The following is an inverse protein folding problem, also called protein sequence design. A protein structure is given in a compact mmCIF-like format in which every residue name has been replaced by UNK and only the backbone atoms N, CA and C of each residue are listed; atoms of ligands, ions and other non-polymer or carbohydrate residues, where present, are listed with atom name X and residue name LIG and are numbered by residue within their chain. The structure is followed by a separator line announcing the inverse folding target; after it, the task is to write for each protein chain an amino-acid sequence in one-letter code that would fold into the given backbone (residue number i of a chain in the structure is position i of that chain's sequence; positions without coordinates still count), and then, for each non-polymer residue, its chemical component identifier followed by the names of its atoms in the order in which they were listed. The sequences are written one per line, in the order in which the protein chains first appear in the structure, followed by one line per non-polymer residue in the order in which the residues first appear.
data_IF_580503875428
#
_entry.id   IF_580503875428
#
_cell.length_a   1.000
_cell.length_b   1.000
_cell.length_c   1.000
_cell.angle_alpha   90.00
_cell.angle_beta   90.00
_cell.angle_gamma   90.00
#
_symmetry.space_group_name_H-M   'P 1'
#
loop_
_entity.id
_entity.type
_entity.pdbx_description
1 polymer ?
#
# COMPACT_ATOMS: atom_id res chain seq x y z
N UNK A 1 12.87 -11.81 15.91
CA UNK A 1 12.22 -12.37 14.61
C UNK A 1 11.68 -11.12 13.75
N UNK A 2 12.12 -11.94 12.24
CA UNK A 2 11.88 -10.90 11.07
C UNK A 2 10.47 -10.34 11.15
N UNK A 3 10.00 -9.55 10.99
CA UNK A 3 8.04 -8.92 10.90
C UNK A 3 8.29 -8.95 10.11
N UNK A 4 7.26 -10.12 9.25
CA UNK A 4 6.68 -9.85 8.09
C UNK A 4 5.70 -9.13 7.98
N UNK A 5 5.95 -8.16 7.05
CA UNK A 5 4.94 -7.15 6.66
C UNK A 5 3.61 -7.12 5.56
N UNK A 6 3.03 -7.55 6.19
CA UNK A 6 1.56 -7.91 5.55
C UNK A 6 1.18 -6.65 4.20
N UNK A 7 1.17 -6.86 3.08
CA UNK A 7 0.37 -6.34 1.66
C UNK A 7 -1.07 -5.24 2.43
N UNK A 8 -1.32 -4.15 2.23
CA UNK A 8 -2.53 -3.53 2.40
C UNK A 8 -4.18 -4.64 2.10
N UNK A 9 -3.38 -5.31 0.94
CA UNK A 9 -4.61 -6.00 0.22
C UNK A 9 -4.73 -7.15 1.24
N UNK A 10 -3.73 -7.82 1.74
CA UNK A 10 -4.05 -9.28 2.87
C UNK A 10 -4.32 -8.51 3.84
N UNK A 11 -4.22 -7.33 4.63
CA UNK A 11 -4.81 -7.15 5.55
C UNK A 11 -6.77 -6.87 5.47
N UNK A 12 -7.06 -6.38 4.31
CA UNK A 12 -8.47 -6.04 3.76
C UNK A 12 -8.81 -6.96 3.50
N UNK A 13 -7.97 -8.02 2.99
CA UNK A 13 -8.78 -9.84 2.97
C UNK A 13 -9.40 -10.54 3.78
N UNK A 14 -8.28 -10.38 4.54
CA UNK A 14 -8.29 -10.93 6.36
C UNK A 14 -9.21 -10.15 7.32
N UNK A 15 -9.68 -9.14 7.46
CA UNK A 15 -10.96 -8.22 7.77
C UNK A 15 -12.09 -8.70 7.31
N UNK A 16 -12.16 -8.52 5.84
CA UNK A 16 -13.43 -9.11 5.73
C UNK A 16 -13.90 -10.47 6.02
N UNK A 17 -12.90 -11.70 5.53
CA UNK A 17 -12.96 -12.87 6.11
C UNK A 17 -13.47 -12.83 7.88
N UNK A 18 -12.94 -11.94 8.71
CA UNK A 18 -13.27 -11.69 9.98
C UNK A 18 -14.56 -11.35 9.99
N UNK A 19 -15.26 -10.18 8.98
CA UNK A 19 -16.61 -9.80 9.38
C UNK A 19 -17.84 -11.11 9.05
N UNK A 20 -17.46 -11.56 7.39
CA UNK A 20 -18.27 -12.57 7.27
C UNK A 20 -18.37 -13.85 8.29
N UNK A 21 -17.04 -14.41 9.21
CA UNK A 21 -17.62 -15.47 10.04
C UNK A 21 -18.04 -15.15 11.49
N UNK A 22 -17.79 -13.71 11.71
CA UNK A 22 -18.82 -13.02 12.49
C UNK A 22 -20.31 -12.59 12.53
N UNK A 23 -20.42 -12.56 11.48
CA UNK A 23 -21.62 -12.42 10.56
C UNK A 23 -22.71 -13.67 10.84
N UNK A 24 -21.90 -14.87 10.79
CA UNK A 24 -22.59 -16.29 11.01
C UNK A 24 -22.32 -16.75 12.51
N UNK A 25 -22.40 -16.12 13.22
CA UNK A 25 -21.97 -16.17 15.02
C UNK A 25 -20.64 -16.32 15.79
N UNK A 26 -19.80 -16.63 14.99
CA UNK A 26 -18.69 -16.83 15.16
C UNK A 26 -18.01 -15.91 16.57
N UNK A 27 -17.27 -16.21 17.27
CA UNK A 27 -16.24 -14.91 18.15
C UNK A 27 -15.47 -14.76 17.76
N UNK A 28 -14.89 -12.75 17.56
CA UNK A 28 -13.67 -12.13 17.15
C UNK A 28 -12.39 -13.37 17.48
N UNK A 29 -12.35 -13.88 18.86
CA UNK A 29 -11.02 -14.32 19.28
C UNK A 29 -10.68 -15.73 18.51
N UNK A 30 -11.37 -16.23 18.52
CA UNK A 30 -11.42 -17.74 17.38
C UNK A 30 -11.56 -17.65 16.31
N UNK A 31 -12.11 -16.43 15.65
CA UNK A 31 -11.53 -16.57 14.31
C UNK A 31 -10.23 -16.04 14.13
N UNK A 32 -9.93 -14.78 15.32
CA UNK A 32 -8.44 -13.85 15.25
C UNK A 32 -7.58 -15.33 15.01
N UNK A 33 -7.25 -16.60 16.12
CA UNK A 33 -6.82 -17.57 15.83
C UNK A 33 -6.75 -18.69 15.02
N UNK A 34 -8.05 -18.68 14.21
CA UNK A 34 -7.79 -19.57 12.51
C UNK A 34 -6.97 -18.68 11.81
N UNK A 35 -7.13 -17.54 12.08
CA UNK A 35 -6.77 -16.86 10.37
C UNK A 35 -5.01 -16.42 10.77
N UNK A 36 -4.80 -17.09 12.33
CA UNK A 36 -3.44 -16.61 12.80
C UNK A 36 -2.87 -15.34 12.54
N UNK A 37 -3.99 -14.17 13.64
CA UNK A 37 -3.98 -12.84 13.32
C UNK A 37 -3.88 -12.25 15.13
N UNK A 38 -3.50 -11.80 15.78
CA UNK A 38 -3.21 -11.44 17.10
C UNK A 38 -4.73 -10.35 17.05
N UNK A 39 -5.31 -10.79 17.97
CA UNK A 39 -6.60 -9.82 18.20
C UNK A 39 -6.69 -8.43 18.10
N UNK A 40 -5.22 -7.71 18.85
CA UNK A 40 -5.07 -6.69 18.74
C UNK A 40 -4.72 -5.96 17.69
N UNK A 41 -4.17 -6.61 16.62
CA UNK A 41 -3.66 -6.47 15.04
C UNK A 41 -4.90 -6.57 14.60
N UNK A 42 -6.19 -7.23 14.79
CA UNK A 42 -6.97 -7.11 14.13
C UNK A 42 -7.84 -5.71 14.37
N UNK A 43 -8.11 -5.33 15.34
CA UNK A 43 -8.88 -4.41 15.76
C UNK A 43 -7.99 -2.83 15.47
N UNK A 44 -6.61 -3.32 15.89
CA UNK A 44 -5.45 -2.07 14.76
C UNK A 44 -6.33 -1.26 13.75
N UNK A 45 -6.27 -3.04 12.62
CA UNK A 45 -5.99 -3.24 11.08
C UNK A 45 -7.54 -2.82 10.74
N UNK A 46 -8.89 -3.13 11.81
CA UNK A 46 -10.16 -2.53 11.68
C UNK A 46 -9.85 -0.80 11.86
N UNK A 47 -9.63 -0.55 12.16
CA UNK A 47 -9.85 0.90 12.74
C UNK A 47 -9.08 1.68 11.73
N UNK A 48 -8.22 1.29 11.23
CA UNK A 48 -7.61 1.69 9.91
C UNK A 48 -7.82 1.49 8.70
N UNK A 49 -8.57 0.42 8.56
CA UNK A 49 -8.95 0.14 7.07
C UNK A 49 -10.60 -0.90 7.17
N UNK A 50 -10.91 -0.58 8.31
CA UNK A 50 -12.29 -1.04 8.50
C UNK A 50 -13.48 -0.06 7.81
N UNK A 51 -13.86 -0.94 6.60
CA UNK A 51 -14.61 0.06 5.70
C UNK A 51 -14.46 0.57 4.25
N UNK A 52 -12.96 -0.34 4.10
CA UNK A 52 -12.49 -0.37 3.13
C UNK A 52 -12.65 -2.13 1.99
N UNK A 53 -13.15 -1.38 0.98
CA UNK A 53 -13.61 -2.84 0.39
C UNK A 53 -12.44 -2.96 -0.32
N UNK A 54 -12.08 -4.49 -0.73
CA UNK A 54 -11.05 -5.51 -0.93
C UNK A 54 -10.66 -4.95 -2.65
N UNK A 55 -12.12 -4.56 -3.49
CA UNK A 55 -11.20 -3.86 -4.75
C UNK A 55 -10.56 -2.22 -4.93
N UNK A 56 -11.24 -1.58 -3.71
CA UNK A 56 -10.54 -0.82 -3.51
C UNK A 56 -8.75 -0.77 -2.93
N UNK A 57 -8.59 -1.90 -1.88
CA UNK A 57 -7.33 -1.57 -1.53
C UNK A 57 -6.21 -2.51 -3.06
N UNK A 58 -6.84 -2.95 -3.95
CA UNK A 58 -6.48 -3.50 -4.97
C UNK A 58 -5.80 -2.34 -5.42
N UNK A 59 -6.92 -1.37 -5.98
CA UNK A 59 -6.78 -0.03 -6.58
C UNK A 59 -5.67 0.80 -6.27
N UNK A 60 -5.76 0.63 -4.50
CA UNK A 60 -4.88 1.45 -4.28
C UNK A 60 -3.27 0.32 -4.26
N UNK A 61 -2.74 -0.24 -4.21
CA UNK A 61 -1.62 -0.82 -4.44
C UNK A 61 -1.12 -0.47 -6.00
N UNK A 62 -2.22 -0.98 -6.67
CA UNK A 62 -1.82 -0.39 -8.60
C UNK A 62 -1.31 1.27 -8.50
N UNK A 63 -2.16 2.18 -7.87
CA UNK A 63 -1.90 3.50 -7.74
C UNK A 63 -0.48 3.91 -7.65
N UNK A 64 -0.78 3.09 -6.22
CA UNK A 64 1.02 3.24 -5.57
C UNK A 64 2.31 2.70 -6.31
N UNK A 65 2.10 1.99 -6.97
CA UNK A 65 3.22 1.50 -8.68
C UNK A 65 3.37 2.29 -9.28
N UNK A 66 2.17 2.71 -9.69
CA UNK A 66 2.05 4.13 -10.84
C UNK A 66 2.66 5.62 -9.95
N UNK A 67 2.30 5.68 -8.62
CA UNK A 67 3.02 6.93 -8.23
C UNK A 67 4.52 6.76 -8.07
N UNK A 68 4.98 5.50 -7.82
CA UNK A 68 6.47 5.16 -7.44
C UNK A 68 7.14 4.78 -8.95
N UNK A 69 6.63 4.62 -10.01
CA UNK A 69 7.18 5.10 -11.89
C UNK A 69 7.24 6.49 -11.71
N UNK A 70 6.30 7.15 -11.62
CA UNK A 70 5.78 8.69 -12.21
C UNK A 70 6.75 9.46 -11.13
N UNK A 71 7.39 9.27 -9.69
CA UNK A 71 8.68 9.61 -8.97
C UNK A 71 9.46 9.62 -9.67
N UNK A 72 9.61 8.51 -9.77
CA UNK A 72 11.57 7.91 -10.64
C UNK A 72 11.79 8.71 -12.05
N UNK A 73 10.50 8.96 -12.83
CA UNK A 73 10.36 9.83 -14.29
C UNK A 73 10.68 11.10 -13.70
N UNK A 74 9.88 11.99 -12.70
CA UNK A 74 10.12 13.27 -12.34
C UNK A 74 11.49 13.07 -12.16
N UNK A 75 12.26 12.63 -10.87
CA UNK A 75 13.24 12.96 -10.68
C UNK A 75 13.85 12.85 -11.46
N UNK A 76 13.94 11.93 -12.62
CA UNK A 76 15.33 11.58 -13.58
C UNK A 76 15.28 12.69 -14.62
N UNK A 77 13.90 13.73 -15.18
CA UNK A 77 13.63 14.46 -15.56
C UNK A 77 14.20 15.84 -14.60
N UNK A 78 13.74 15.96 -13.53
CA UNK A 78 14.46 17.19 -12.65
C UNK A 78 15.94 17.09 -12.65
N UNK A 79 16.89 16.24 -12.44
CA UNK A 79 18.33 15.78 -12.53
C UNK A 79 18.95 16.23 -13.97
N UNK A 80 18.07 15.80 -14.94
CA UNK A 80 18.84 16.19 -16.56
C UNK A 80 18.34 17.58 -16.76
N UNK A 81 17.14 18.36 -16.21
CA UNK A 81 16.72 19.57 -16.15
C UNK A 81 18.12 20.87 -15.37
N UNK A 82 18.52 19.96 -14.36
CA UNK A 82 19.38 20.62 -13.43
C UNK A 82 20.84 20.78 -13.97
N UNK A 83 20.52 19.21 -14.61
CA UNK A 83 22.16 19.40 -15.19
C UNK A 83 21.98 20.45 -16.54
N UNK A 84 21.39 20.14 -17.40
CA UNK A 84 21.08 21.76 -18.52
C UNK A 84 20.98 22.71 -18.20
N UNK A 85 20.87 23.10 -16.82
CA UNK A 85 21.14 24.83 -16.22
C UNK A 85 22.65 24.95 -15.77
N UNK A 86 23.50 23.78 -15.53
CA UNK A 86 24.99 24.20 -15.24
C UNK A 86 25.72 24.11 -16.48
N UNK A 87 25.55 23.28 -17.26
CA UNK A 87 26.13 23.56 -18.85
C UNK A 87 26.08 24.81 -19.15
N UNK A 88 27.09 25.10 -19.52
CA UNK A 88 26.83 26.39 -20.55
C UNK A 88 26.31 26.15 -22.04
N UNK A 89 25.13 26.37 -22.22
CA UNK A 89 24.45 26.11 -23.98
C UNK A 89 25.81 26.48 -24.71
N UNK A 90 26.04 25.33 -25.32
CA UNK A 90 26.92 25.51 -26.44
C UNK A 90 26.37 26.47 -27.83
N UNK A 91 26.17 27.65 -27.74
CA UNK A 91 25.25 28.31 -28.50
C UNK A 91 26.27 27.90 -29.95
N UNK A 92 25.90 27.19 -30.87
CA UNK A 92 25.92 27.25 -31.97
C UNK A 92 26.52 28.73 -33.12
N UNK A 93 27.84 28.32 -33.42
CA UNK A 93 27.98 29.36 -34.60
C UNK A 93 28.93 28.42 -35.19
N UNK A 94 28.96 28.88 -36.87
CA UNK A 94 29.26 29.80 -37.71
C UNK A 94 28.04 30.94 -38.10
#
# INVERSE_FOLDING_TARGET
MPRKRHAVDQIVAKLHKVDVERGKGKKVPEICKWLEVAVQTYYRSRQKYGGMKPEMAKQLKARQKENARLDKMVLSRLLIWRLSRRLPRETGKP
#
